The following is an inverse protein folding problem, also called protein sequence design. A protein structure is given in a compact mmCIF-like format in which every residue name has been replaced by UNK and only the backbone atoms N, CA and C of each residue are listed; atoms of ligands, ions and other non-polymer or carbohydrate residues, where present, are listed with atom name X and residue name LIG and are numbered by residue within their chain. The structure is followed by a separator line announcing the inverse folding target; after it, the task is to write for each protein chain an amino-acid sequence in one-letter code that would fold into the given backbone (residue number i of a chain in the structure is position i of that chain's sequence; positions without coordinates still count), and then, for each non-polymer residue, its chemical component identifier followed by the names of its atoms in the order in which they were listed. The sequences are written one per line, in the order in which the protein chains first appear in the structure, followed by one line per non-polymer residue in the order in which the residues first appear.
data_IF_263195936899
#
_entry.id   IF_263195936899
#
_cell.length_a   1.000
_cell.length_b   1.000
_cell.length_c   1.000
_cell.angle_alpha   90.00
_cell.angle_beta   90.00
_cell.angle_gamma   90.00
#
_symmetry.space_group_name_H-M   'P 1'
#
loop_
_entity.id
_entity.type
_entity.pdbx_description
1 polymer ?
#
# COMPACT_ATOMS: atom_id res chain seq x y z
N UNK A 1 45.96 78.87 56.88
CA UNK A 1 44.96 79.87 57.06
C UNK A 1 43.94 78.59 56.26
N UNK A 2 43.37 78.07 56.55
CA UNK A 2 41.94 77.25 56.26
C UNK A 2 41.90 76.41 54.90
N UNK A 3 41.59 74.72 55.21
CA UNK A 3 41.33 73.61 55.69
C UNK A 3 39.75 73.63 54.80
N UNK A 4 39.68 73.04 54.23
CA UNK A 4 38.15 72.91 53.51
C UNK A 4 38.63 71.41 53.16
N UNK A 5 37.84 70.10 54.20
CA UNK A 5 37.62 69.18 53.68
C UNK A 5 35.92 68.97 52.97
N UNK A 6 36.05 68.45 51.59
CA UNK A 6 34.83 67.96 51.14
C UNK A 6 34.76 66.68 51.23
N UNK A 7 33.99 65.80 52.29
CA UNK A 7 33.19 64.39 52.90
C UNK A 7 32.84 64.05 51.12
N UNK A 8 32.87 62.75 50.19
CA UNK A 8 32.71 62.37 49.13
C UNK A 8 31.80 60.98 49.77
N UNK A 9 30.40 61.44 48.87
CA UNK A 9 28.99 60.97 49.22
C UNK A 9 29.70 59.93 48.18
N UNK A 10 29.87 58.13 48.77
CA UNK A 10 29.45 57.63 48.06
C UNK A 10 27.94 57.18 47.97
N UNK A 11 27.69 56.91 46.36
CA UNK A 11 26.01 56.33 46.21
C UNK A 11 26.02 54.99 46.53
N UNK A 12 25.18 54.67 46.99
CA UNK A 12 24.76 52.90 47.70
C UNK A 12 24.42 52.61 46.45
N UNK A 13 25.03 52.01 45.84
CA UNK A 13 24.58 50.64 44.49
C UNK A 13 23.15 49.41 45.39
N UNK A 14 21.91 49.76 44.57
CA UNK A 14 20.98 49.06 44.98
C UNK A 14 20.98 47.41 44.86
N UNK A 15 21.30 46.66 46.47
CA UNK A 15 21.26 45.23 45.91
C UNK A 15 21.38 44.44 44.75
N UNK A 16 22.75 43.96 44.60
CA UNK A 16 23.04 42.76 43.81
C UNK A 16 22.44 41.52 44.42
N UNK A 17 21.24 40.92 43.89
CA UNK A 17 20.13 39.61 44.24
C UNK A 17 21.79 38.85 44.00
N UNK A 18 21.93 37.77 45.48
CA UNK A 18 22.99 37.28 44.91
C UNK A 18 22.60 35.72 43.68
N UNK A 19 23.62 35.29 43.01
CA UNK A 19 23.07 34.48 42.05
C UNK A 19 23.51 33.06 42.36
N UNK A 20 22.51 32.89 43.37
CA UNK A 20 22.89 31.17 44.15
C UNK A 20 21.15 31.01 44.00
N UNK A 21 20.57 31.37 43.57
CA UNK A 21 18.98 30.89 43.50
C UNK A 21 18.43 30.39 42.11
N UNK A 22 19.13 30.69 41.10
CA UNK A 22 18.88 29.74 39.46
C UNK A 22 18.65 28.27 40.25
N UNK A 23 17.41 27.83 40.59
CA UNK A 23 17.01 26.74 40.84
C UNK A 23 17.30 25.89 39.06
N UNK A 24 18.19 24.99 38.85
CA UNK A 24 18.84 24.41 37.66
C UNK A 24 17.25 23.82 37.39
N UNK A 25 16.52 24.02 35.78
CA UNK A 25 15.86 23.64 35.35
C UNK A 25 15.87 22.38 35.04
N UNK A 26 15.08 21.39 35.22
CA UNK A 26 15.19 19.75 35.00
C UNK A 26 15.55 19.88 33.52
N UNK A 27 16.68 19.34 33.27
CA UNK A 27 16.62 18.57 31.96
C UNK A 27 16.16 17.89 31.07
N UNK A 28 15.14 17.85 30.92
CA UNK A 28 14.71 17.07 30.56
C UNK A 28 14.74 16.06 29.36
N UNK A 29 15.36 14.88 29.86
CA UNK A 29 16.15 14.12 28.59
C UNK A 29 15.41 14.18 27.49
N UNK A 30 15.83 14.49 26.16
CA UNK A 30 15.04 13.72 25.39
C UNK A 30 14.47 12.52 24.79
N UNK A 31 15.16 11.88 25.85
CA UNK A 31 14.50 10.01 25.63
C UNK A 31 13.20 9.91 26.75
N UNK A 32 12.91 10.83 27.80
CA UNK A 32 12.04 10.88 28.30
C UNK A 32 10.38 11.42 27.22
N UNK A 33 10.77 12.84 26.46
CA UNK A 33 9.62 12.58 25.42
C UNK A 33 9.64 11.64 24.58
N UNK A 34 10.51 11.24 23.92
CA UNK A 34 10.70 9.83 22.89
C UNK A 34 9.50 8.94 23.46
N UNK A 35 9.99 8.45 24.59
CA UNK A 35 9.01 7.20 25.02
C UNK A 35 7.63 7.79 25.56
N UNK A 36 7.50 8.80 25.92
CA UNK A 36 6.04 9.24 26.46
C UNK A 36 5.36 9.29 24.81
N UNK A 37 6.04 9.95 23.85
CA UNK A 37 5.30 10.40 22.89
C UNK A 37 5.06 8.87 22.10
N UNK A 38 5.94 8.16 21.79
CA UNK A 38 6.22 7.21 20.57
C UNK A 38 5.40 6.08 21.87
N UNK A 39 4.98 6.04 23.16
CA UNK A 39 3.89 4.91 23.60
C UNK A 39 2.65 5.38 23.59
N UNK A 40 2.27 6.65 23.67
CA UNK A 40 0.92 6.89 23.34
C UNK A 40 0.28 7.07 21.59
N UNK A 41 1.47 6.99 20.69
CA UNK A 41 1.43 6.68 19.62
C UNK A 41 1.38 5.56 19.55
N UNK A 42 1.84 4.68 19.38
CA UNK A 42 1.48 3.13 20.02
C UNK A 42 0.53 2.22 20.21
N UNK A 43 0.10 2.94 21.38
CA UNK A 43 -1.25 2.59 21.82
C UNK A 43 -2.28 3.08 21.23
N UNK A 44 -2.25 4.41 20.69
CA UNK A 44 -3.06 4.99 19.92
C UNK A 44 -3.14 4.35 18.54
N UNK A 45 -2.27 3.55 17.79
CA UNK A 45 -1.78 2.98 16.50
C UNK A 45 -2.60 1.63 17.49
N UNK A 46 -2.51 1.03 17.69
CA UNK A 46 -2.79 -0.46 18.50
C UNK A 46 -4.16 -0.23 18.79
N UNK A 47 -4.70 0.78 19.50
CA UNK A 47 -6.36 1.09 19.79
C UNK A 47 -6.93 0.80 18.30
N UNK A 48 -6.53 1.77 17.37
CA UNK A 48 -6.56 1.78 15.46
C UNK A 48 -6.55 0.68 15.03
N UNK A 49 -5.73 0.29 15.22
CA UNK A 49 -5.63 -1.26 14.56
C UNK A 49 -6.40 -2.68 15.14
N UNK A 50 -6.09 -1.99 16.31
CA UNK A 50 -7.21 -3.44 17.40
C UNK A 50 -8.35 -3.13 16.87
N UNK A 51 -9.89 -2.12 16.73
CA UNK A 51 -10.97 -1.43 16.30
C UNK A 51 -11.14 -2.21 14.64
N UNK A 52 -9.49 -1.71 13.66
CA UNK A 52 -9.44 -2.12 12.46
C UNK A 52 -9.75 -3.34 12.42
N UNK A 53 -8.68 -3.98 13.22
CA UNK A 53 -8.80 -5.78 13.36
C UNK A 53 -9.97 -6.34 13.52
N UNK A 54 -10.73 -5.41 15.06
CA UNK A 54 -12.19 -5.86 15.01
C UNK A 54 -12.86 -5.78 14.09
N UNK A 55 -13.01 -4.38 13.17
CA UNK A 55 -13.84 -4.66 11.70
C UNK A 55 -13.85 -5.28 11.05
N UNK A 56 -12.37 -5.75 10.71
CA UNK A 56 -12.02 -6.40 9.66
C UNK A 56 -12.75 -8.13 10.34
N UNK A 57 -12.14 -8.76 11.44
CA UNK A 57 -12.62 -9.38 12.10
C UNK A 57 -13.90 -10.00 12.42
N UNK A 58 -14.94 -8.86 12.67
CA UNK A 58 -16.28 -8.99 12.44
C UNK A 58 -17.03 -9.10 10.91
N UNK A 59 -16.64 -8.44 10.07
CA UNK A 59 -17.32 -8.43 8.95
C UNK A 59 -16.51 -9.97 8.68
N UNK A 60 -15.46 -10.24 9.02
CA UNK A 60 -15.31 -11.65 8.43
C UNK A 60 -16.05 -12.95 9.27
N UNK A 61 -15.92 -12.80 10.70
CA UNK A 61 -16.61 -13.67 11.25
C UNK A 61 -18.33 -13.41 10.97
N UNK A 62 -19.15 -12.58 10.29
CA UNK A 62 -20.57 -12.69 9.91
C UNK A 62 -20.52 -13.52 8.52
N UNK A 63 -19.04 -13.85 8.19
CA UNK A 63 -19.35 -14.63 7.33
C UNK A 63 -18.52 -16.05 7.23
N UNK A 64 -18.13 -16.72 8.45
CA UNK A 64 -17.34 -17.70 9.00
C UNK A 64 -16.59 -17.87 7.80
N UNK A 65 -15.27 -17.14 7.47
CA UNK A 65 -14.48 -17.07 6.51
C UNK A 65 -12.87 -17.37 6.85
N UNK A 66 -12.66 -18.60 6.70
CA UNK A 66 -11.15 -19.07 6.98
C UNK A 66 -10.34 -19.00 5.80
N UNK A 67 -9.88 -17.66 5.62
CA UNK A 67 -8.71 -17.23 4.24
C UNK A 67 -7.76 -18.49 3.77
N UNK A 68 -7.69 -19.12 4.73
CA UNK A 68 -6.33 -20.34 4.58
C UNK A 68 -7.56 -21.65 4.45
N UNK A 69 -8.48 -22.05 4.45
CA UNK A 69 -9.49 -22.97 4.68
C UNK A 69 -9.02 -23.34 3.00
N UNK A 70 -8.96 -24.64 2.72
CA UNK A 70 -8.42 -25.28 1.72
C UNK A 70 -6.79 -24.90 0.96
N UNK A 71 -6.47 -24.28 1.98
CA UNK A 71 -4.87 -24.19 1.42
C UNK A 71 -4.08 -25.30 2.02
N UNK A 72 -3.54 -26.57 1.30
CA UNK A 72 -3.40 -27.34 1.37
C UNK A 72 -1.83 -27.05 2.38
N UNK A 73 -0.51 -27.78 2.69
CA UNK A 73 0.87 -28.13 2.45
C UNK A 73 1.63 -27.63 1.49
N UNK A 74 1.26 -28.31 0.15
CA UNK A 74 1.55 -27.90 -1.10
C UNK A 74 1.43 -26.10 -1.59
N UNK A 75 0.38 -25.73 -1.16
CA UNK A 75 0.23 -24.22 -1.45
C UNK A 75 1.03 -23.33 -0.73
N UNK A 76 1.20 -23.62 0.62
CA UNK A 76 1.86 -22.42 1.15
C UNK A 76 3.27 -23.11 1.15
N UNK A 77 3.94 -24.42 0.78
CA UNK A 77 5.01 -24.96 0.11
C UNK A 77 5.73 -23.74 -1.19
N UNK A 78 4.69 -23.95 -2.06
CA UNK A 78 4.61 -23.41 -3.62
C UNK A 78 5.06 -21.54 -3.06
N UNK A 79 4.06 -21.17 -2.41
CA UNK A 79 3.57 -19.60 -2.27
C UNK A 79 5.39 -19.35 -1.25
N UNK A 80 5.18 -20.23 -0.26
CA UNK A 80 6.76 -19.75 0.05
C UNK A 80 7.93 -19.83 -0.46
N UNK A 81 8.09 -21.38 -0.78
CA UNK A 81 9.33 -21.06 -1.83
C UNK A 81 10.10 -19.85 -3.07
N UNK A 82 8.36 -19.59 -3.33
CA UNK A 82 8.17 -19.14 -4.90
C UNK A 82 8.41 -17.08 -4.34
N UNK A 83 8.16 -17.10 -2.84
CA UNK A 83 8.59 -15.49 -2.41
C UNK A 83 9.86 -15.79 -1.66
N UNK A 84 10.32 -16.36 -1.17
CA UNK A 84 11.71 -17.13 -0.91
C UNK A 84 12.73 -16.35 -2.37
N UNK A 85 12.42 -17.19 -3.54
CA UNK A 85 13.07 -17.23 -4.71
C UNK A 85 12.76 -15.62 -5.19
N UNK A 86 11.42 -15.29 -5.19
CA UNK A 86 11.49 -13.90 -5.28
C UNK A 86 12.26 -12.32 -4.32
N UNK A 87 12.31 -12.86 -3.40
CA UNK A 87 13.23 -12.14 -2.30
C UNK A 87 14.46 -12.38 -2.64
N UNK A 88 15.32 -13.20 -3.25
CA UNK A 88 16.35 -13.51 -3.04
C UNK A 88 17.30 -12.81 -4.69
N UNK A 89 16.02 -13.26 -5.91
CA UNK A 89 16.25 -12.75 -6.96
C UNK A 89 16.28 -10.81 -7.04
N UNK A 90 15.31 -10.00 -6.20
CA UNK A 90 15.55 -8.86 -5.82
C UNK A 90 16.49 -8.23 -5.04
N UNK A 91 16.65 -9.25 -3.62
CA UNK A 91 17.98 -8.17 -3.31
C UNK A 91 19.37 -8.29 -3.89
N UNK A 92 19.36 -9.06 -5.07
CA UNK A 92 20.63 -8.82 -5.99
C UNK A 92 20.96 -7.47 -6.57
N UNK A 93 19.50 -6.71 -6.57
CA UNK A 93 19.41 -5.61 -7.48
C UNK A 93 18.92 -4.23 -6.35
N UNK A 94 18.94 -4.68 -5.02
CA UNK A 94 18.44 -3.54 -4.37
C UNK A 94 18.13 -4.22 -2.41
N UNK A 95 18.59 -2.88 -1.55
CA UNK A 95 18.87 -3.65 -0.55
C UNK A 95 18.02 -4.71 0.03
N UNK A 96 18.14 -5.77 0.93
CA UNK A 96 17.65 -6.60 1.53
C UNK A 96 16.02 -6.40 2.49
N UNK A 97 16.52 -5.28 3.58
CA UNK A 97 15.02 -4.75 3.80
C UNK A 97 14.40 -3.80 3.33
N UNK A 98 14.29 -3.31 1.86
CA UNK A 98 13.32 -3.10 1.02
C UNK A 98 12.69 -3.97 0.54
N UNK A 99 13.76 -5.06 -0.09
CA UNK A 99 12.68 -6.19 -0.59
C UNK A 99 11.87 -7.21 0.16
N UNK A 100 12.17 -7.00 1.16
CA UNK A 100 11.09 -7.55 2.28
C UNK A 100 9.88 -6.81 2.42
N UNK A 101 10.44 -5.94 2.84
CA UNK A 101 9.02 -4.97 3.08
C UNK A 101 7.94 -4.84 1.44
N UNK A 102 8.82 -4.75 0.34
CA UNK A 102 8.08 -4.46 -0.61
C UNK A 102 7.44 -5.97 -0.75
N UNK A 103 7.82 -6.87 -0.93
CA UNK A 103 7.07 -8.55 -0.53
C UNK A 103 5.92 -8.26 0.07
N UNK A 104 6.08 -8.42 1.57
CA UNK A 104 5.41 -8.09 2.76
C UNK A 104 4.36 -7.79 2.18
N UNK A 105 3.83 -6.16 1.50
CA UNK A 105 3.09 -5.69 1.12
C UNK A 105 2.27 -6.09 -0.33
N UNK A 106 3.31 -7.12 -0.95
CA UNK A 106 2.56 -7.68 -2.04
C UNK A 106 1.50 -8.83 -1.46
N UNK A 107 2.95 -9.59 -0.45
CA UNK A 107 1.77 -10.70 0.56
C UNK A 107 0.47 -10.23 0.87
N UNK A 108 0.31 -9.42 1.17
CA UNK A 108 -1.08 -8.69 1.96
C UNK A 108 -1.84 -8.39 0.87
N UNK A 109 -1.22 -7.63 -0.17
CA UNK A 109 -1.96 -7.71 -1.16
C UNK A 109 -2.75 -9.24 -1.60
N UNK A 110 -2.15 -9.93 -1.73
CA UNK A 110 -2.68 -11.74 -2.57
C UNK A 110 -3.25 -12.17 -1.56
N UNK A 111 -3.37 -11.63 -0.32
CA UNK A 111 -4.04 -11.91 0.77
C UNK A 111 -5.03 -11.42 0.92
N UNK A 112 -5.37 -10.38 0.53
CA UNK A 112 -6.86 -9.81 0.06
C UNK A 112 -7.17 -10.56 -1.06
N UNK A 113 -7.12 -10.69 -2.03
CA UNK A 113 -7.54 -11.20 -3.14
C UNK A 113 -7.93 -12.44 -2.24
N UNK A 114 -6.99 -13.57 -1.77
CA UNK A 114 -7.95 -14.93 -1.23
C UNK A 114 -9.01 -14.77 -0.12
N UNK A 115 -9.09 -13.52 0.91
CA UNK A 115 -9.76 -13.63 1.28
C UNK A 115 -11.30 -13.00 0.99
N UNK A 116 -11.36 -12.34 -0.13
CA UNK A 116 -12.21 -11.94 -1.38
C UNK A 116 -13.00 -13.07 -2.10
N UNK A 117 -11.86 -13.94 -2.40
CA UNK A 117 -12.59 -15.19 -2.65
C UNK A 117 -13.47 -16.12 -2.03
N UNK A 118 -12.65 -16.35 -0.84
CA UNK A 118 -13.09 -17.00 -0.20
C UNK A 118 -15.01 -16.68 0.41
N UNK A 119 -14.84 -15.07 1.01
CA UNK A 119 -16.12 -14.43 1.13
C UNK A 119 -17.36 -14.42 -0.11
N UNK A 120 -16.51 -15.03 -1.07
CA UNK A 120 -17.63 -15.06 -2.25
C UNK A 120 -18.00 -17.13 -2.51
N UNK A 121 -17.08 -17.66 -1.27
CA UNK A 121 -17.40 -18.81 -1.52
C UNK A 121 -16.88 -20.08 -2.38
N UNK A 122 -15.97 -19.30 -2.80
CA UNK A 122 -14.74 -19.75 -3.46
C UNK A 122 -13.81 -20.36 -3.30
N UNK A 123 -12.93 -21.35 -4.03
CA UNK A 123 -11.95 -21.69 -3.56
C UNK A 123 -10.62 -21.28 -4.17
N UNK A 124 -9.67 -20.64 -3.22
CA UNK A 124 -8.25 -19.91 -3.89
C UNK A 124 -7.61 -21.22 -4.36
N UNK A 125 -7.15 -20.87 -5.48
CA UNK A 125 -5.73 -21.94 -5.77
C UNK A 125 -4.16 -21.68 -5.20
N UNK A 126 -2.99 -22.14 -6.25
CA UNK A 126 -2.16 -21.79 -5.75
C UNK A 126 -1.74 -20.12 -5.70
N UNK A 127 -1.28 -19.77 -4.38
CA UNK A 127 -0.24 -18.24 -4.67
C UNK A 127 0.78 -18.70 -5.06
N UNK A 128 1.17 -17.98 -6.17
CA UNK A 128 2.93 -17.70 -6.64
C UNK A 128 3.36 -16.29 -6.91
N UNK A 129 4.75 -16.17 -5.93
CA UNK A 129 5.64 -14.63 -6.02
C UNK A 129 6.42 -15.13 -7.75
N UNK A 130 6.11 -14.17 -8.31
CA UNK A 130 7.24 -13.91 -9.49
C UNK A 130 8.45 -12.83 -9.35
N UNK A 131 9.52 -12.81 -9.32
CA UNK A 131 10.68 -11.98 -9.16
C UNK A 131 10.30 -10.52 -9.87
N UNK A 132 9.95 -9.33 -9.66
CA UNK A 132 10.22 -8.09 -10.49
C UNK A 132 9.05 -7.96 -11.50
N UNK A 133 8.08 -9.00 -10.91
CA UNK A 133 6.30 -9.20 -11.79
C UNK A 133 5.14 -8.66 -10.36
N UNK A 134 5.20 -9.25 -9.36
CA UNK A 134 4.68 -9.55 -8.50
C UNK A 134 3.86 -10.78 -7.35
N UNK A 135 2.75 -10.90 -7.24
CA UNK A 135 2.17 -12.36 -6.48
C UNK A 135 1.19 -12.23 -7.78
N UNK A 136 0.77 -13.78 -7.53
CA UNK A 136 -0.86 -13.64 -8.16
C UNK A 136 -1.50 -15.13 -7.60
N UNK A 137 -2.74 -14.79 -6.78
CA UNK A 137 -3.15 -15.72 -6.49
C UNK A 137 -4.38 -16.57 -7.49
N UNK A 138 -3.80 -17.31 -7.81
CA UNK A 138 -4.92 -18.57 -8.91
C UNK A 138 -6.33 -18.89 -8.52
N UNK A 139 -7.59 -18.68 -8.68
CA UNK A 139 -8.78 -19.42 -8.76
C UNK A 139 -9.41 -20.51 -8.99
N UNK A 140 -9.34 -21.08 -8.77
CA UNK A 140 -9.77 -22.81 -8.82
C UNK A 140 -11.38 -22.76 -9.21
N UNK A 141 -12.88 -21.93 -8.84
CA UNK A 141 -13.33 -21.71 -9.03
C UNK A 141 -13.79 -20.42 -10.51
N UNK A 142 -14.97 -20.30 -10.97
CA UNK A 142 -14.84 -19.01 -11.50
C UNK A 142 -15.76 -18.24 -11.07
N UNK A 143 -15.27 -16.97 -10.90
CA UNK A 143 -16.85 -16.13 -9.86
C UNK A 143 -18.11 -16.88 -10.87
N UNK A 144 -18.96 -16.03 -10.28
CA UNK A 144 -20.59 -16.25 -10.55
C UNK A 144 -20.85 -15.07 -11.47
N UNK A 145 -20.11 -14.01 -11.45
CA UNK A 145 -20.57 -12.48 -12.47
C UNK A 145 -18.93 -11.41 -12.09
N UNK A 146 -19.26 -11.18 -13.14
CA UNK A 146 -18.37 -9.49 -13.62
C UNK A 146 -18.42 -8.91 -12.40
N UNK A 147 -19.58 -9.04 -11.31
CA UNK A 147 -19.74 -7.91 -10.29
C UNK A 147 -18.05 -8.68 -9.33
N UNK A 148 -18.85 -10.07 -9.18
CA UNK A 148 -18.06 -11.03 -8.21
C UNK A 148 -16.39 -10.91 -8.45
N UNK A 149 -16.06 -10.79 -9.75
CA UNK A 149 -14.80 -11.07 -10.26
C UNK A 149 -14.48 -9.35 -9.99
N UNK A 150 -14.96 -8.54 -9.94
CA UNK A 150 -14.27 -6.92 -9.41
C UNK A 150 -14.17 -6.57 -8.52
N UNK A 151 -15.08 -7.26 -7.56
CA UNK A 151 -14.96 -7.48 -5.89
C UNK A 151 -13.67 -7.89 -5.67
N UNK A 152 -13.52 -8.98 -6.00
CA UNK A 152 -12.52 -9.96 -5.87
C UNK A 152 -11.07 -8.89 -6.00
N UNK A 153 -10.72 -8.42 -7.33
CA UNK A 153 -10.26 -7.33 -8.41
C UNK A 153 -9.84 -6.56 -7.35
N UNK A 154 -10.90 -5.70 -6.71
CA UNK A 154 -10.45 -4.39 -5.80
C UNK A 154 -9.82 -4.95 -4.64
N UNK A 155 -10.01 -6.04 -4.26
CA UNK A 155 -9.78 -6.54 -3.00
C UNK A 155 -8.10 -6.49 -2.48
N UNK A 156 -7.12 -6.78 -3.27
CA UNK A 156 -6.39 -6.98 -3.48
C UNK A 156 -5.64 -5.36 -3.46
N UNK A 157 -5.69 -4.77 -4.26
CA UNK A 157 -5.14 -3.46 -4.32
C UNK A 157 -5.90 -2.45 -2.76
N UNK A 158 -6.85 -2.64 -2.18
CA UNK A 158 -7.46 -1.90 -1.21
C UNK A 158 -6.78 -2.68 -0.09
N UNK A 159 -6.02 -3.97 0.61
CA UNK A 159 -5.30 -4.15 1.54
C UNK A 159 -3.94 -4.20 1.20
N UNK A 160 -3.34 -4.23 -0.08
CA UNK A 160 -1.79 -3.71 -0.19
C UNK A 160 -1.87 -2.08 -0.43
N UNK A 161 -3.05 -1.37 -0.23
CA UNK A 161 -3.26 0.32 0.28
C UNK A 161 -2.88 -0.03 1.67
N UNK A 162 -4.12 -0.14 2.16
CA UNK A 162 -3.85 -0.30 3.63
C UNK A 162 -2.51 -0.78 4.22
N UNK A 163 -1.45 -1.75 3.89
CA UNK A 163 -0.54 -2.16 4.09
C UNK A 163 0.53 -1.15 3.97
N UNK A 164 0.50 -0.39 2.86
CA UNK A 164 1.36 0.90 2.24
C UNK A 164 1.56 1.59 3.05
N UNK A 165 -0.05 2.38 3.87
CA UNK A 165 -0.41 2.92 4.79
C UNK A 165 0.15 3.19 6.13
N UNK A 166 0.43 2.11 6.35
CA UNK A 166 0.61 1.10 7.93
C UNK A 166 2.39 1.85 7.84
N UNK A 167 3.05 1.21 6.59
CA UNK A 167 4.44 1.45 6.66
C UNK A 167 4.99 3.09 6.11
N UNK A 168 4.14 3.51 5.55
CA UNK A 168 4.12 5.49 5.40
C UNK A 168 4.14 5.51 7.32
N UNK A 169 2.88 5.18 7.95
CA UNK A 169 2.96 6.28 9.25
C UNK A 169 4.36 5.16 10.20
N UNK A 170 4.54 4.40 10.13
CA UNK A 170 6.15 3.50 10.22
C UNK A 170 6.97 5.11 9.97
N UNK A 171 7.08 5.35 8.70
CA UNK A 171 7.97 6.11 8.05
C UNK A 171 7.83 7.41 9.29
N UNK A 172 6.52 8.25 9.14
CA UNK A 172 6.03 9.44 9.91
C UNK A 172 6.68 9.47 11.62
N UNK A 173 6.97 8.31 12.05
CA UNK A 173 7.47 8.17 13.53
C UNK A 173 8.94 7.48 13.40
N UNK A 174 9.69 6.96 12.41
CA UNK A 174 10.73 6.91 12.71
C UNK A 174 11.83 7.77 11.82
N UNK A 175 11.22 8.19 10.80
CA UNK A 175 11.61 9.23 9.55
C UNK A 175 13.14 8.43 8.84
N UNK A 176 12.93 7.68 9.13
CA UNK A 176 13.42 6.48 8.14
C UNK A 176 13.43 6.19 6.82
N UNK A 177 14.13 6.71 5.74
CA UNK A 177 13.73 6.70 4.34
C UNK A 177 13.43 5.12 3.54
N UNK A 178 13.90 4.40 4.12
CA UNK A 178 13.43 3.05 4.32
C UNK A 178 11.98 2.64 4.29
N UNK A 179 11.27 2.88 5.02
CA UNK A 179 10.02 2.74 5.13
C UNK A 179 9.33 3.82 3.98
N UNK A 180 9.90 4.83 3.89
CA UNK A 180 8.98 5.84 2.96
C UNK A 180 9.29 5.33 1.35
N UNK A 181 10.45 4.47 1.34
CA UNK A 181 10.73 4.19 -0.67
C UNK A 181 9.53 2.97 -0.02
N UNK A 182 9.69 1.61 0.94
CA UNK A 182 8.78 0.80 0.81
C UNK A 182 7.31 1.22 0.66
N UNK A 183 6.85 2.52 1.63
CA UNK A 183 5.59 2.57 1.52
C UNK A 183 5.47 2.83 -0.49
N UNK A 184 6.28 4.64 -0.61
CA UNK A 184 5.82 4.82 -2.51
C UNK A 184 5.78 3.29 -3.29
N UNK A 185 6.99 2.37 -3.07
CA UNK A 185 6.58 1.56 -3.97
C UNK A 185 5.72 0.18 -3.83
N UNK A 186 4.76 0.30 -2.28
CA UNK A 186 3.86 -0.18 -2.39
C UNK A 186 2.56 0.37 -3.10
N UNK A 187 2.29 1.57 -2.89
CA UNK A 187 1.59 2.60 -3.57
C UNK A 187 1.66 2.56 -5.41
N UNK A 188 2.50 2.64 -5.39
CA UNK A 188 2.96 2.38 -6.91
C UNK A 188 2.57 0.88 -7.58
N UNK A 189 2.63 -0.42 -6.92
CA UNK A 189 2.67 -1.61 -7.35
C UNK A 189 0.96 -1.58 -7.17
N UNK A 190 0.36 -1.22 -6.28
CA UNK A 190 -1.05 -1.11 -6.26
C UNK A 190 -1.94 -0.41 -7.20
N UNK A 191 -1.44 0.68 -7.72
CA UNK A 191 -1.62 1.60 -8.95
C UNK A 191 -1.58 1.00 -9.88
N UNK A 192 -0.30 0.52 -10.33
CA UNK A 192 -0.56 -0.53 -11.14
C UNK A 192 -1.14 -1.76 -11.56
N UNK A 193 -1.36 -2.38 -10.79
CA UNK A 193 -2.55 -3.13 -10.88
C UNK A 193 -3.62 -2.78 -11.21
N UNK A 194 -4.00 -1.60 -11.18
CA UNK A 194 -5.51 -1.44 -11.33
C UNK A 194 -5.36 -0.60 -12.68
N UNK A 195 -4.52 -0.56 -13.49
CA UNK A 195 -4.32 -0.54 -14.44
C UNK A 195 -5.60 -1.21 -15.50
N UNK A 196 -6.28 -0.95 -16.75
CA UNK A 196 -7.36 -1.92 -16.96
C UNK A 196 -6.85 -2.95 -18.17
N UNK A 197 -6.13 -3.64 -17.63
CA UNK A 197 -5.18 -4.59 -18.35
C UNK A 197 -5.73 -6.39 -18.05
N UNK A 198 -5.77 -6.80 -19.06
CA UNK A 198 -6.51 -7.94 -18.54
C UNK A 198 -5.82 -8.79 -17.87
N UNK A 199 -4.52 -8.87 -17.57
CA UNK A 199 -3.80 -9.68 -16.55
C UNK A 199 -3.66 -9.14 -14.91
N UNK A 200 -4.21 -7.91 -14.56
CA UNK A 200 -4.01 -7.18 -13.87
C UNK A 200 -5.68 -7.60 -13.07
N UNK A 201 -5.61 -6.57 -12.09
CA UNK A 201 -6.91 -6.44 -11.08
C UNK A 201 -7.24 -5.21 -11.90
N UNK A 202 -7.27 -4.66 -12.12
CA UNK A 202 -7.71 -3.16 -12.98
C UNK A 202 -8.76 -4.09 -14.39
N UNK A 203 -8.05 -5.21 -15.02
CA UNK A 203 -9.04 -5.70 -16.21
C UNK A 203 -9.29 -6.40 -15.56
N UNK A 204 -9.50 -7.27 -14.35
CA UNK A 204 -10.93 -7.81 -13.71
C UNK A 204 -12.16 -6.69 -13.36
N UNK A 205 -11.91 -5.64 -12.76
CA UNK A 205 -12.82 -4.71 -12.11
C UNK A 205 -13.12 -4.02 -13.64
N UNK A 206 -12.43 -3.67 -14.47
CA UNK A 206 -12.78 -2.98 -15.53
C UNK A 206 -13.98 -3.63 -16.78
N UNK A 207 -14.23 -5.32 -16.38
CA UNK A 207 -15.14 -6.04 -16.77
C UNK A 207 -16.99 -5.47 -16.27
N UNK A 208 -16.87 -5.36 -15.12
CA UNK A 208 -18.11 -4.76 -14.71
C UNK A 208 -18.51 -3.64 -14.52
N UNK A 209 -17.41 -2.65 -14.94
CA UNK A 209 -17.63 -1.27 -15.28
C UNK A 209 -18.04 -1.35 -16.68
N UNK A 210 -17.13 -0.94 -17.81
CA UNK A 210 -17.43 -0.87 -19.50
C UNK A 210 -16.01 -1.91 -20.03
N UNK A 211 -16.13 -2.40 -20.78
CA UNK A 211 -14.97 -2.72 -21.71
C UNK A 211 -13.95 -1.60 -22.53
N UNK A 212 -15.08 -0.48 -22.57
CA UNK A 212 -14.37 0.57 -23.38
C UNK A 212 -12.79 1.24 -21.71
N UNK A 213 -12.73 1.06 -20.93
CA UNK A 213 -11.37 0.77 -19.87
C UNK A 213 -10.44 0.13 -20.82
N UNK A 214 -10.42 -1.19 -21.53
CA UNK A 214 -9.19 -2.20 -21.41
C UNK A 214 -8.83 -1.32 -23.14
N UNK A 215 -9.62 -0.26 -23.88
CA UNK A 215 -9.17 0.67 -25.15
C UNK A 215 -8.21 1.12 -24.31
N UNK A 216 -9.01 2.34 -23.12
CA UNK A 216 -8.01 3.25 -22.56
C UNK A 216 -6.45 2.43 -22.28
N UNK A 217 -6.67 1.45 -21.86
CA UNK A 217 -5.54 0.75 -20.72
C UNK A 217 -4.40 0.63 -21.84
N UNK A 218 -5.04 -0.04 -23.30
CA UNK A 218 -4.26 -0.18 -24.14
C UNK A 218 -3.77 0.63 -25.00
N UNK A 219 -4.37 1.91 -25.23
CA UNK A 219 -3.84 3.02 -25.83
C UNK A 219 -2.34 3.41 -25.33
N UNK A 220 -2.78 3.86 -23.96
CA UNK A 220 -1.72 4.27 -22.86
C UNK A 220 -0.46 3.29 -22.60
N UNK A 221 -0.61 1.96 -22.83
CA UNK A 221 0.68 0.67 -23.13
C UNK A 221 1.51 1.19 -24.84
N UNK A 222 0.23 1.07 -25.90
CA UNK A 222 0.53 1.21 -27.27
C UNK A 222 1.29 2.87 -27.18
N UNK A 223 1.27 3.70 -26.39
CA UNK A 223 1.73 4.92 -26.19
C UNK A 223 2.96 5.21 -25.38
N UNK A 224 3.04 4.60 -24.10
CA UNK A 224 4.63 4.12 -23.84
C UNK A 224 5.31 3.37 -24.65
N UNK A 225 5.21 2.30 -25.49
CA UNK A 225 5.88 1.29 -26.42
C UNK A 225 6.40 2.14 -27.66
N UNK A 226 5.57 3.16 -28.08
CA UNK A 226 5.55 3.94 -29.38
C UNK A 226 6.93 5.16 -28.86
N UNK A 227 7.00 5.76 -27.97
CA UNK A 227 7.91 6.77 -26.85
C UNK A 227 8.93 5.53 -26.38
N UNK A 228 9.17 4.29 -26.18
CA UNK A 228 10.45 3.53 -25.47
C UNK A 228 9.83 2.21 -25.85
N UNK A 229 10.28 1.72 -27.80
CA UNK A 229 10.65 0.61 -27.35
C UNK A 229 11.53 -0.19 -26.91
N UNK A 230 10.60 -1.32 -26.02
CA UNK A 230 11.34 -2.21 -25.20
C UNK A 230 10.66 -3.52 -25.39
N UNK A 231 11.44 -4.54 -26.20
CA UNK A 231 11.02 -5.85 -26.42
C UNK A 231 9.83 -6.89 -25.06
N UNK A 232 10.21 -6.12 -24.25
CA UNK A 232 9.74 -7.29 -22.75
C UNK A 232 8.08 -6.05 -22.92
N UNK A 233 7.85 -4.76 -23.41
CA UNK A 233 6.59 -4.25 -23.40
C UNK A 233 5.97 -4.55 -24.60
N UNK A 234 6.71 -5.38 -25.84
CA UNK A 234 6.09 -5.62 -26.95
C UNK A 234 5.42 -6.77 -26.52
N UNK A 235 5.83 -7.34 -25.78
CA UNK A 235 5.53 -8.93 -25.73
C UNK A 235 4.54 -8.82 -24.43
N UNK A 236 4.26 -8.00 -23.61
CA UNK A 236 3.27 -7.50 -22.87
C UNK A 236 1.99 -6.66 -23.49
N UNK A 237 2.23 -6.05 -24.76
CA UNK A 237 1.12 -5.71 -25.46
C UNK A 237 0.55 -6.77 -26.57
N UNK A 238 1.57 -8.04 -26.77
CA UNK A 238 0.87 -9.09 -27.05
C UNK A 238 -0.04 -10.05 -26.56
N UNK A 239 0.63 -10.02 -25.19
CA UNK A 239 -0.36 -11.04 -24.05
C UNK A 239 -1.96 -9.49 -24.21
N UNK A 240 -1.55 -8.55 -23.54
CA UNK A 240 -3.08 -7.62 -23.42
C UNK A 240 -3.76 -8.16 -24.58
N UNK A 241 -3.37 -7.75 -26.20
CA UNK A 241 -3.98 -7.79 -27.00
C UNK A 241 -4.97 -8.56 -26.88
N UNK A 242 -4.05 -10.47 -26.94
CA UNK A 242 -4.33 -11.59 -26.88
C UNK A 242 -5.50 -11.96 -25.80
N UNK A 243 -5.21 -10.98 -24.45
CA UNK A 243 -6.34 -11.15 -23.19
C UNK A 243 -7.75 -10.37 -23.87
N UNK A 244 -7.17 -9.34 -24.25
CA UNK A 244 -8.48 -8.76 -24.56
C UNK A 244 -9.68 -9.26 -25.61
N UNK A 245 -8.69 -10.15 -26.75
CA UNK A 245 -9.60 -10.86 -27.88
C UNK A 245 -10.30 -12.21 -27.05
N UNK A 246 -9.63 -12.54 -26.14
CA UNK A 246 -10.04 -13.86 -25.40
C UNK A 246 -11.53 -13.39 -24.86
N UNK A 247 -11.21 -12.27 -23.77
CA UNK A 247 -12.59 -11.51 -22.95
C UNK A 247 -13.97 -10.86 -24.12
N UNK A 248 -13.25 -10.46 -25.50
CA UNK A 248 -14.76 -10.65 -26.35
C UNK A 248 -15.57 -11.48 -26.51
N UNK A 249 -14.36 -12.71 -26.61
CA UNK A 249 -15.23 -14.14 -27.28
C UNK A 249 -15.72 -14.49 -26.15
N UNK A 250 -15.75 -14.50 -24.90
CA UNK A 250 -15.91 -15.05 -23.97
C UNK A 250 -17.54 -13.98 -23.57
N UNK A 251 -17.39 -13.21 -23.83
CA UNK A 251 -18.36 -12.09 -23.67
C UNK A 251 -19.51 -12.57 -24.76
N UNK A 252 -19.31 -12.92 -25.59
CA UNK A 252 -20.62 -13.98 -26.90
C UNK A 252 -21.17 -14.92 -26.11
N UNK A 253 -20.32 -15.76 -25.52
CA UNK A 253 -20.75 -17.30 -24.84
C UNK A 253 -21.10 -16.71 -23.88
N UNK A 254 -20.89 -16.01 -22.84
CA UNK A 254 -21.48 -16.22 -21.52
C UNK A 254 -22.11 -14.53 -21.23
N UNK A 255 -22.87 -14.44 -21.53
CA UNK A 255 -23.55 -13.07 -21.23
C UNK A 255 -24.32 -12.71 -19.85
N UNK A 256 -24.61 -13.73 -19.20
CA UNK A 256 -24.96 -13.97 -17.74
C UNK A 256 -24.38 -13.63 -16.79
N UNK A 257 -22.75 -14.02 -17.04
CA UNK A 257 -21.77 -13.60 -16.25
C UNK A 257 -21.62 -12.20 -16.38
N UNK A 258 -21.54 -11.22 -17.40
CA UNK A 258 -21.62 -9.66 -17.56
C UNK A 258 -22.56 -9.20 -17.31
N UNK A 259 -24.02 -10.11 -16.92
CA UNK A 259 -24.80 -8.66 -17.00
C UNK A 259 -24.79 -8.14 -15.32
N UNK A 260 -24.63 -7.06 -15.18
CA UNK A 260 -24.32 -6.34 -14.19
C UNK A 260 -25.37 -4.96 -14.20
N UNK A 261 -25.75 -5.33 -13.20
CA UNK A 261 -26.64 -4.10 -12.67
C UNK A 261 -26.44 -2.66 -13.12
N UNK A 262 -26.99 -1.29 -13.26
CA UNK A 262 -26.76 -0.18 -13.30
C UNK A 262 -25.87 0.16 -11.67
N UNK A 263 -26.96 -0.13 -10.67
CA UNK A 263 -25.93 0.16 -9.19
C UNK A 263 -24.75 -0.25 -8.60
N UNK A 264 -24.92 -1.75 -8.97
CA UNK A 264 -23.13 -2.76 -9.25
C UNK A 264 -21.98 -1.89 -9.85
N UNK A 265 -22.68 -1.75 -11.43
CA UNK A 265 -21.92 -1.08 -12.00
C UNK A 265 -21.13 0.03 -11.57
N UNK A 266 -22.09 1.35 -11.18
CA UNK A 266 -21.92 2.44 -10.35
C UNK A 266 -21.13 2.27 -9.07
N UNK A 267 -21.44 1.22 -8.09
CA UNK A 267 -20.70 1.25 -7.06
C UNK A 267 -18.93 0.50 -7.75
N UNK A 268 -18.59 -0.27 -8.23
CA UNK A 268 -17.74 -0.66 -8.84
C UNK A 268 -16.34 0.69 -9.29
N UNK A 269 -17.18 1.39 -10.11
CA UNK A 269 -16.64 2.95 -10.85
C UNK A 269 -16.10 3.41 -9.84
N UNK A 270 -17.39 4.14 -8.76
CA UNK A 270 -16.80 4.74 -7.53
C UNK A 270 -15.33 4.26 -6.76
N UNK A 271 -15.98 3.33 -6.44
CA UNK A 271 -14.78 2.21 -5.67
C UNK A 271 -13.70 2.29 -6.23
N UNK A 272 -13.43 2.20 -7.78
CA UNK A 272 -12.09 2.36 -8.51
C UNK A 272 -11.22 3.16 -8.72
N UNK A 273 -12.39 4.05 -9.18
CA UNK A 273 -11.99 4.96 -9.50
C UNK A 273 -11.51 6.14 -8.18
N UNK A 274 -11.81 5.71 -7.11
CA UNK A 274 -11.54 6.74 -5.34
C UNK A 274 -10.27 5.77 -5.51
N UNK A 275 -9.91 4.96 -5.77
CA UNK A 275 -8.77 3.91 -5.14
C UNK A 275 -7.77 4.36 -6.38
N UNK A 276 -7.57 4.45 -7.14
CA UNK A 276 -6.82 4.88 -8.48
C UNK A 276 -6.35 6.50 -8.34
N UNK A 277 -7.40 7.23 -7.67
CA UNK A 277 -7.15 8.77 -7.53
C UNK A 277 -6.22 8.61 -5.76
N UNK A 278 -6.97 8.15 -5.32
CA UNK A 278 -5.92 8.09 -3.92
C UNK A 278 -4.45 7.49 -4.00
N UNK A 279 -4.73 6.38 -4.64
CA UNK A 279 -3.05 5.54 -4.72
C UNK A 279 -2.26 6.77 -5.59
N UNK A 280 -2.88 7.04 -6.70
CA UNK A 280 -2.29 8.39 -7.71
C UNK A 280 -1.46 9.32 -7.17
N UNK A 281 -2.32 9.76 -6.41
CA UNK A 281 -1.41 11.15 -5.10
C UNK A 281 -0.83 10.57 -4.22
N UNK A 282 -1.19 9.37 -3.80
CA UNK A 282 -0.46 9.08 -2.72
C UNK A 282 1.47 8.49 -3.25
N UNK A 283 1.07 7.97 -4.42
CA UNK A 283 2.26 7.54 -5.16
C UNK A 283 3.00 8.84 -5.55
N UNK A 284 2.30 9.85 -6.51
CA UNK A 284 3.03 10.94 -6.41
C UNK A 284 4.03 11.60 -4.99
N UNK A 285 3.29 11.89 -4.49
CA UNK A 285 3.50 12.35 -3.12
C UNK A 285 4.77 12.01 -2.44
N UNK A 286 5.00 10.98 -2.41
CA UNK A 286 5.81 10.10 -1.80
C UNK A 286 6.76 9.87 -2.60
N UNK A 287 6.87 9.62 -3.72
CA UNK A 287 7.73 9.69 -4.55
C UNK A 287 9.07 11.11 -4.94
N UNK A 288 7.84 11.93 -4.84
CA UNK A 288 8.43 13.29 -4.95
C UNK A 288 9.38 13.45 -3.39
N UNK A 289 8.91 13.14 -2.45
CA UNK A 289 9.26 13.43 -0.60
C UNK A 289 10.84 12.15 -0.94
N UNK A 290 10.56 11.25 -1.47
CA UNK A 290 11.89 10.34 -1.63
C UNK A 290 12.87 11.42 -2.29
N UNK A 291 13.02 11.63 -3.80
CA UNK A 291 13.46 12.19 -3.96
C UNK A 291 14.37 13.36 -3.58
N UNK A 292 13.70 14.28 -3.17
CA UNK A 292 14.12 15.52 -2.14
C UNK A 292 15.10 14.70 -0.75
N UNK A 293 14.95 14.01 -0.84
CA UNK A 293 15.91 13.16 0.52
C UNK A 293 16.99 12.26 0.20
N UNK A 294 16.92 12.69 -1.71
CA UNK A 294 18.54 11.74 -2.44
C UNK A 294 19.38 12.98 -3.23
N UNK A 295 18.66 14.25 -2.72
CA UNK A 295 19.62 15.70 -2.71
C UNK A 295 20.28 16.13 -1.81
#
# INVERSE_FOLDING_TARGET
MDSGAASSHNPIEPNAIPAALEHPTPKRHPFAKFFSGAAITIAFVLLKLKALVFVVFDFFRGYAVNPFEGFGLMQFSVAGVSMGLSIWAMALKAPLPLVVGFVGIILIHEIGHAVAIRAKGLHAGIMVFIPFIGGAVTLKDQPRSAYDDAQIGLAGPIAGTFASLVVLQIYKWTDQPLYLAIAAAGFAVNLLNLLPIGMLDGGRISAAVTKWMWVFGGGVLVYKVVKQPNPLMLLIIVLVAFQVYLSIVREKDDKAFYDVTISQRVFVAIAYFALVIFLGHQTYVNLNRLAALAK
#
